data_IF_397528395834
#
_entry.id   IF_397528395834
#
_cell.length_a   1.000
_cell.length_b   1.000
_cell.length_c   1.000
_cell.angle_alpha   90.00
_cell.angle_beta   90.00
_cell.angle_gamma   90.00
#
_symmetry.space_group_name_H-M   'P 1'
#
loop_
_entity.id
_entity.type
_entity.pdbx_description
1 polymer ?
#
# COMPACT_ATOMS: atom_id res chain seq x y z
N UNK A 1 -5.34 22.25 7.88
CA UNK A 1 -5.16 21.57 8.15
C UNK A 1 -3.94 21.01 8.47
N UNK A 2 -3.55 19.64 9.39
CA UNK A 2 -1.96 19.17 9.15
C UNK A 2 -2.27 18.17 8.26
N UNK A 3 -1.65 18.10 7.48
CA UNK A 3 -1.88 17.40 6.23
C UNK A 3 -1.27 16.12 6.69
N UNK A 4 0.07 16.26 7.72
CA UNK A 4 0.88 14.75 7.90
C UNK A 4 -0.07 14.34 8.95
N UNK A 5 -0.36 14.17 10.26
CA UNK A 5 -1.36 13.93 10.84
C UNK A 5 -2.60 12.93 10.41
N UNK A 6 -3.45 14.09 9.48
CA UNK A 6 -4.52 13.56 8.84
C UNK A 6 -4.47 12.36 7.76
N UNK A 7 -3.04 12.86 7.05
CA UNK A 7 -2.94 11.27 6.22
C UNK A 7 -2.19 10.26 7.02
N UNK A 8 -2.03 9.95 7.98
CA UNK A 8 -1.27 9.13 8.99
C UNK A 8 -2.80 8.49 9.33
N UNK A 9 -3.79 9.25 10.04
CA UNK A 9 -5.14 8.20 10.28
C UNK A 9 -5.81 7.88 9.39
N UNK A 10 -5.88 8.44 7.90
CA UNK A 10 -6.48 7.75 6.88
C UNK A 10 -5.33 6.50 6.80
N UNK A 11 -4.39 6.90 6.26
CA UNK A 11 -3.61 5.27 6.06
C UNK A 11 -3.49 4.39 7.13
N UNK A 12 -3.76 4.18 8.42
CA UNK A 12 -3.60 3.71 9.08
C UNK A 12 -5.15 3.02 9.62
N UNK A 13 -6.26 4.03 8.92
CA UNK A 13 -7.45 3.19 8.75
C UNK A 13 -7.56 2.41 7.64
N UNK A 14 -6.90 2.30 6.56
CA UNK A 14 -6.61 1.17 5.02
C UNK A 14 -5.29 0.64 5.59
N UNK A 15 -4.94 0.23 6.58
CA UNK A 15 -4.22 -1.25 6.83
C UNK A 15 -2.85 -0.89 7.09
N UNK A 16 -2.72 0.39 6.54
CA UNK A 16 -0.77 0.56 7.02
C UNK A 16 -0.44 1.07 7.93
N UNK A 17 0.50 0.68 8.48
CA UNK A 17 1.75 0.78 9.49
C UNK A 17 2.49 2.27 9.21
N UNK A 18 2.43 3.72 10.04
CA UNK A 18 2.93 4.56 9.67
C UNK A 18 4.01 5.01 10.60
N UNK A 19 4.79 5.76 10.34
CA UNK A 19 6.05 5.99 11.21
C UNK A 19 6.73 7.79 10.96
N UNK A 20 7.06 8.60 11.64
CA UNK A 20 7.53 9.82 11.35
C UNK A 20 9.21 9.08 10.98
N UNK A 21 10.05 10.13 10.09
CA UNK A 21 11.56 10.18 10.08
C UNK A 21 12.07 11.73 10.07
N UNK A 22 12.36 12.07 10.70
CA UNK A 22 12.81 13.76 10.79
C UNK A 22 13.88 14.02 10.08
N UNK A 23 14.78 13.31 9.95
CA UNK A 23 16.21 13.30 8.89
C UNK A 23 16.15 13.67 7.34
N UNK A 24 15.02 14.04 7.41
CA UNK A 24 15.16 14.97 5.57
C UNK A 24 14.98 16.24 5.98
N UNK A 25 14.78 16.95 4.74
CA UNK A 25 14.96 18.36 4.45
C UNK A 25 13.40 18.90 4.95
N UNK A 26 12.41 18.19 4.88
CA UNK A 26 11.00 18.11 5.28
C UNK A 26 10.50 16.78 5.83
N UNK A 27 9.73 17.41 6.91
CA UNK A 27 9.20 15.84 7.82
C UNK A 27 8.75 14.71 6.88
N UNK A 28 8.88 13.31 6.92
CA UNK A 28 8.82 12.03 5.99
C UNK A 28 7.65 11.38 7.00
N UNK A 29 6.67 10.87 6.62
CA UNK A 29 5.71 9.85 6.91
C UNK A 29 5.79 8.83 6.34
N UNK A 30 6.44 8.07 6.90
CA UNK A 30 7.03 6.60 6.18
C UNK A 30 5.20 5.91 6.47
N UNK A 31 5.24 4.87 5.08
CA UNK A 31 4.03 3.95 5.72
C UNK A 31 4.18 2.76 4.74
N UNK A 32 3.66 1.39 5.45
CA UNK A 32 3.99 0.35 4.51
C UNK A 32 2.89 -0.49 5.17
N UNK A 33 2.42 -1.49 4.80
CA UNK A 33 1.43 -2.65 4.65
C UNK A 33 2.27 -4.07 3.60
N UNK A 34 1.53 -4.96 3.97
CA UNK A 34 2.09 -5.99 3.27
C UNK A 34 2.44 -6.25 2.02
N UNK A 35 1.88 -5.38 0.83
CA UNK A 35 2.13 -5.14 -0.29
C UNK A 35 2.35 -4.13 -0.90
N UNK A 36 2.59 -2.66 -0.02
CA UNK A 36 2.92 -1.50 -0.75
C UNK A 36 3.85 -0.93 0.72
N UNK A 37 4.87 0.16 0.23
CA UNK A 37 5.41 0.77 0.68
C UNK A 37 5.24 2.59 0.17
N UNK A 38 5.44 3.49 1.23
CA UNK A 38 5.66 4.23 0.22
C UNK A 38 6.26 5.93 1.76
N UNK A 39 6.62 6.96 1.17
CA UNK A 39 7.06 8.27 2.02
C UNK A 39 6.31 9.41 1.55
N UNK A 40 5.47 10.11 2.40
CA UNK A 40 4.75 10.53 2.58
C UNK A 40 5.57 12.84 2.97
N UNK A 41 5.65 13.11 2.01
CA UNK A 41 6.66 14.76 1.72
C UNK A 41 5.03 15.96 1.99
N UNK A 42 5.90 16.22 3.09
CA UNK A 42 4.50 17.33 2.91
C UNK A 42 5.21 18.73 2.66
N UNK A 43 4.85 19.65 1.51
CA UNK A 43 5.84 21.30 1.46
C UNK A 43 4.89 22.26 1.95
N UNK A 44 5.20 23.27 2.22
CA UNK A 44 4.68 24.69 3.03
C UNK A 44 3.65 25.34 1.78
N UNK A 45 4.16 25.05 0.42
CA UNK A 45 3.70 25.84 -0.83
C UNK A 45 3.87 24.90 -2.21
N UNK A 46 2.92 24.68 -2.81
CA UNK A 46 3.19 24.25 -4.48
C UNK A 46 4.64 24.73 -5.22
N UNK A 47 4.94 25.75 -5.13
CA UNK A 47 6.07 26.39 -5.64
C UNK A 47 7.18 25.34 -4.83
N UNK A 48 7.56 25.75 -3.64
CA UNK A 48 8.72 24.05 -3.13
C UNK A 48 8.27 22.73 -3.37
N UNK A 49 7.33 22.42 -3.41
CA UNK A 49 7.27 21.00 -3.68
C UNK A 49 7.37 21.15 -5.25
N UNK A 50 7.53 22.02 -6.24
CA UNK A 50 7.68 21.54 -7.60
C UNK A 50 9.34 21.85 -7.65
N UNK A 51 9.91 22.69 -7.07
CA UNK A 51 11.24 23.27 -7.11
C UNK A 51 11.87 22.02 -5.97
N UNK A 52 11.87 21.42 -5.56
CA UNK A 52 12.39 20.34 -4.24
C UNK A 52 11.72 18.89 -4.58
N UNK A 53 10.74 18.38 -5.19
CA UNK A 53 10.18 16.97 -4.67
C UNK A 53 11.28 16.07 -5.75
N UNK A 54 12.07 16.20 -6.76
CA UNK A 54 13.08 15.44 -7.13
C UNK A 54 14.21 14.73 -6.16
N UNK A 55 15.31 15.81 -5.56
CA UNK A 55 15.75 16.40 -4.22
C UNK A 55 15.43 15.60 -3.36
N UNK A 56 14.17 15.72 -2.89
CA UNK A 56 13.38 15.19 -1.56
C UNK A 56 13.29 13.58 -1.71
N UNK A 57 13.10 13.08 -2.92
CA UNK A 57 12.82 12.06 -3.50
C UNK A 57 13.72 11.01 -3.12
N UNK A 58 14.93 11.80 -3.71
CA UNK A 58 16.34 11.02 -3.98
C UNK A 58 17.20 10.51 -2.38
N UNK A 59 17.31 11.83 -1.92
CA UNK A 59 17.21 11.52 -0.67
C UNK A 59 16.89 10.48 0.41
N UNK A 60 15.40 10.14 0.27
CA UNK A 60 14.62 9.53 1.03
C UNK A 60 14.62 8.17 0.20
N UNK A 61 14.35 7.87 -0.48
CA UNK A 61 14.99 6.90 -1.58
C UNK A 61 16.62 5.88 -0.58
N UNK A 62 17.22 6.81 -0.95
CA UNK A 62 19.01 6.86 -0.19
C UNK A 62 19.13 6.56 0.59
N UNK A 63 18.06 7.18 1.69
CA UNK A 63 18.10 6.63 3.04
C UNK A 63 18.22 5.12 3.09
N UNK A 64 17.26 4.99 2.87
CA UNK A 64 16.13 3.32 2.86
C UNK A 64 16.35 2.43 1.84
N UNK A 65 17.37 2.86 1.02
CA UNK A 65 18.03 1.71 -0.01
C UNK A 65 18.52 0.46 0.74
N UNK A 66 18.99 0.47 1.30
CA UNK A 66 19.14 -0.76 1.99
C UNK A 66 17.72 -2.04 2.61
N UNK A 67 16.92 -1.27 3.01
CA UNK A 67 15.97 -1.77 3.34
C UNK A 67 14.69 -2.06 1.85
N UNK A 68 14.39 -0.90 1.05
CA UNK A 68 14.13 -1.65 0.01
C UNK A 68 14.40 -2.73 -1.08
N UNK A 69 16.43 -2.67 -0.77
CA UNK A 69 16.45 -3.55 -1.93
C UNK A 69 15.89 -5.31 -1.18
N UNK A 70 15.99 -5.51 0.09
CA UNK A 70 15.64 -5.96 1.21
C UNK A 70 14.55 -6.90 0.92
N UNK A 71 13.21 -5.62 0.77
CA UNK A 71 11.82 -5.66 0.82
C UNK A 71 11.05 -6.49 -0.32
N UNK A 72 12.04 -7.50 -1.59
CA UNK A 72 11.28 -8.25 -2.53
C UNK A 72 10.44 -7.91 -3.18
N UNK A 73 9.59 -8.57 -3.78
CA UNK A 73 8.23 -7.95 -4.74
C UNK A 73 7.72 -6.36 -4.37
N UNK A 74 7.81 -5.86 -2.82
CA UNK A 74 7.13 -5.11 -2.02
C UNK A 74 7.87 -4.01 -2.59
N UNK A 75 9.32 -4.11 -3.30
CA UNK A 75 9.99 -2.92 -3.71
C UNK A 75 9.66 -1.98 -5.07
N UNK A 76 8.49 -3.05 -5.62
CA UNK A 76 8.02 -3.22 -7.08
C UNK A 76 6.93 -1.63 -6.67
N UNK A 77 6.75 -1.54 -5.60
CA UNK A 77 4.68 -1.04 -5.05
C UNK A 77 5.84 0.13 -3.74
N UNK A 78 6.49 0.92 -4.39
CA UNK A 78 6.73 2.57 -3.76
C UNK A 78 6.19 3.33 -4.16
N UNK A 79 5.40 4.06 -3.39
CA UNK A 79 5.06 5.43 -3.32
C UNK A 79 5.83 6.04 -2.81
N UNK A 80 5.68 7.50 -3.40
CA UNK A 80 6.25 9.26 -3.26
C UNK A 80 5.24 10.01 -3.44
N UNK A 81 4.93 10.34 -1.96
CA UNK A 81 3.30 11.08 -1.98
C UNK A 81 4.06 12.95 -2.07
N UNK A 82 3.84 13.52 -2.80
CA UNK A 82 4.34 14.96 -2.29
C UNK A 82 2.53 15.94 -2.24
N UNK A 83 2.75 16.48 -1.37
CA UNK A 83 1.38 16.85 -0.59
C UNK A 83 1.76 18.56 0.14
N UNK A 84 1.38 19.86 -1.00
CA UNK A 84 0.74 20.98 -0.14
C UNK A 84 -0.73 21.10 0.09
N UNK A 85 -0.66 22.40 1.14
CA UNK A 85 -1.97 22.88 1.41
C UNK A 85 -1.90 24.36 0.93
N UNK A 86 -1.51 24.68 0.05
CA UNK A 86 -1.52 25.89 -0.72
C UNK A 86 -0.41 25.82 -1.79
N UNK A 87 -1.17 26.27 -3.20
CA UNK A 87 -0.53 26.68 -4.31
C UNK A 87 -1.59 27.26 -5.10
N UNK A 88 -1.05 28.29 -5.84
CA UNK A 88 -1.61 29.21 -6.87
C UNK A 88 -2.52 27.88 -8.21
N UNK A 89 -3.16 28.15 -8.58
CA UNK A 89 -4.37 27.39 -9.00
C UNK A 89 -3.27 26.95 -10.80
N UNK A 90 -2.21 27.97 -11.21
CA UNK A 90 -1.52 27.97 -12.40
C UNK A 90 -0.39 26.91 -12.24
N UNK A 91 -0.19 26.77 -11.28
CA UNK A 91 0.46 25.80 -11.40
C UNK A 91 0.02 24.07 -10.97
N UNK A 92 -1.70 24.41 -10.96
CA UNK A 92 -1.67 22.66 -10.89
C UNK A 92 -1.34 21.93 -11.53
N UNK A 93 -1.58 22.04 -12.85
CA UNK A 93 -1.33 21.17 -13.88
C UNK A 93 0.61 21.07 -13.93
N UNK A 94 1.55 21.88 -13.78
CA UNK A 94 2.81 21.18 -13.47
C UNK A 94 3.11 20.12 -12.47
N UNK A 95 2.44 20.15 -10.79
CA UNK A 95 2.24 19.46 -10.16
C UNK A 95 1.66 17.97 -10.78
N UNK A 96 0.16 18.21 -11.35
CA UNK A 96 0.16 16.63 -11.48
C UNK A 96 1.21 16.10 -12.74
N UNK A 97 1.52 17.13 -13.46
CA UNK A 97 2.94 15.82 -14.04
C UNK A 97 3.84 15.53 -13.73
N UNK A 98 4.18 15.55 -12.36
CA UNK A 98 4.86 15.06 -11.42
C UNK A 98 4.50 13.24 -11.30
N UNK A 99 3.32 13.24 -11.47
CA UNK A 99 2.72 11.87 -11.69
C UNK A 99 3.04 10.82 -13.17
N UNK A 100 3.53 11.85 -14.02
CA UNK A 100 3.61 11.05 -15.52
C UNK A 100 5.48 10.96 -15.23
N UNK A 101 6.15 11.64 -14.17
CA UNK A 101 7.40 11.48 -14.28
C UNK A 101 7.42 9.48 -13.61
N UNK A 102 7.98 8.59 -14.31
CA UNK A 102 7.92 7.04 -14.02
C UNK A 102 9.53 6.64 -13.63
N UNK A 103 10.25 7.68 -12.82
CA UNK A 103 11.59 7.18 -12.54
C UNK A 103 11.23 6.95 -10.68
N UNK A 104 11.80 5.68 -10.37
CA UNK A 104 12.35 5.25 -8.95
C UNK A 104 10.67 4.91 -8.65
N UNK A 105 9.72 5.58 -8.18
CA UNK A 105 8.92 5.36 -7.92
C UNK A 105 7.36 5.51 -8.08
N UNK A 106 6.31 5.30 -7.81
CA UNK A 106 5.09 5.92 -8.63
C UNK A 106 4.42 6.85 -7.63
N UNK A 107 3.87 7.86 -8.31
CA UNK A 107 4.00 9.20 -7.36
C UNK A 107 2.51 9.55 -7.16
N UNK A 108 2.06 10.73 -6.50
CA UNK A 108 0.79 11.15 -6.35
C UNK A 108 0.80 12.66 -5.63
N UNK A 109 0.60 13.70 -6.44
CA UNK A 109 1.54 15.36 -6.58
C UNK A 109 -0.11 15.94 -6.20
N UNK A 110 -0.17 16.95 -5.31
CA UNK A 110 -1.15 17.66 -5.12
C UNK A 110 -0.68 19.12 -4.27
N UNK A 111 -1.32 20.01 -4.78
CA UNK A 111 -0.68 21.27 -4.34
C UNK A 111 -1.74 21.66 -3.18
N UNK A 112 -2.66 21.96 -3.64
CA UNK A 112 -3.78 22.88 -2.73
C UNK A 112 -4.86 21.97 -2.13
N UNK A 113 -4.40 21.04 -0.75
CA UNK A 113 -5.22 20.38 0.08
C UNK A 113 -5.28 21.09 1.29
N UNK A 114 -6.77 21.72 1.11
CA UNK A 114 -7.05 22.71 2.43
C UNK A 114 -8.30 21.55 2.69
N UNK A 115 -8.91 20.92 2.65
CA UNK A 115 -9.98 19.72 3.02
C UNK A 115 -9.22 18.37 3.30
N UNK A 116 -9.82 17.47 4.76
CA UNK A 116 -9.48 15.81 4.71
C UNK A 116 -10.57 15.16 3.44
N UNK A 117 -11.49 16.04 2.83
CA UNK A 117 -12.12 15.22 1.52
C UNK A 117 -10.75 15.63 0.37
N UNK A 118 -10.41 16.22 0.62
CA UNK A 118 -9.87 16.69 -0.95
C UNK A 118 -7.77 15.84 -0.70
N UNK A 119 -7.63 15.65 0.87
CA UNK A 119 -6.39 14.84 1.30
C UNK A 119 -6.90 13.25 0.99
N UNK A 120 -8.55 12.70 1.19
CA UNK A 120 -9.00 11.32 1.03
C UNK A 120 -9.23 11.00 -0.47
N UNK A 121 -9.74 11.73 -1.46
CA UNK A 121 -9.92 12.36 -2.81
C UNK A 121 -8.43 11.34 -3.58
N UNK A 122 -7.40 12.47 -3.30
CA UNK A 122 -5.97 12.54 -3.47
C UNK A 122 -5.44 11.08 -3.27
N UNK A 123 -5.58 10.37 -2.06
CA UNK A 123 -5.00 8.99 -1.23
C UNK A 123 -5.99 8.09 -2.03
N UNK A 124 -7.33 7.94 -2.74
CA UNK A 124 -7.70 6.80 -3.01
C UNK A 124 -6.90 5.75 -4.04
N UNK A 125 -6.23 5.83 -4.94
CA UNK A 125 -5.26 5.27 -5.14
C UNK A 125 -4.43 3.91 -4.21
N UNK A 126 -4.65 4.32 -2.59
CA UNK A 126 -3.54 4.05 -1.72
C UNK A 126 -4.81 3.55 -1.00
N UNK A 127 -6.13 4.07 -0.69
CA UNK A 127 -7.35 3.37 0.37
C UNK A 127 -8.12 2.05 -0.21
N UNK A 128 -7.97 0.84 0.43
CA UNK A 128 -8.91 -0.37 0.08
C UNK A 128 -10.27 0.02 -0.82
N UNK A 129 -10.81 -0.78 -1.87
CA UNK A 129 -11.74 -0.94 -2.39
C UNK A 129 -12.38 -0.72 -1.59
N UNK A 130 -13.46 0.04 -1.06
CA UNK A 130 -14.58 -0.08 -0.26
C UNK A 130 -15.65 -0.68 -0.85
N UNK A 131 -15.90 -1.28 -2.31
CA UNK A 131 -16.67 -2.62 -2.96
C UNK A 131 -15.25 -3.56 -2.45
N UNK A 132 -15.40 -3.89 -1.12
CA UNK A 132 -15.14 -5.45 -1.11
C UNK A 132 -16.13 -5.88 -1.18
N UNK A 133 -15.84 -7.09 -2.46
CA UNK A 133 -16.96 -7.68 -2.62
C UNK A 133 -17.20 -8.80 -1.16
N UNK A 134 -18.51 -8.72 -0.79
CA UNK A 134 -18.68 -9.55 0.25
C UNK A 134 -18.69 -10.86 -0.38
N UNK A 135 -17.52 -11.71 0.09
CA UNK A 135 -17.22 -13.01 -0.24
C UNK A 135 -18.13 -13.81 0.49
N UNK A 136 -19.58 -13.57 0.29
CA UNK A 136 -20.53 -14.18 1.00
C UNK A 136 -20.74 -15.30 1.25
N UNK A 137 -19.84 -16.14 2.68
CA UNK A 137 -19.78 -16.92 2.97
C UNK A 137 -19.55 -17.99 1.68
N UNK A 138 -18.72 -18.33 0.81
CA UNK A 138 -19.09 -19.44 -0.25
C UNK A 138 -18.26 -20.11 0.29
N UNK A 139 -19.17 -20.99 1.21
CA UNK A 139 -18.32 -21.88 1.28
C UNK A 139 -17.20 -22.54 0.99
N UNK A 140 -16.22 -22.63 1.81
CA UNK A 140 -14.97 -22.58 1.91
C UNK A 140 -14.44 -24.22 1.65
N UNK A 141 -15.06 -24.77 2.28
CA UNK A 141 -15.06 -26.07 2.42
C UNK A 141 -15.86 -27.00 1.21
N UNK A 142 -16.90 -26.35 0.84
CA UNK A 142 -17.45 -26.80 -0.90
C UNK A 142 -16.64 -26.31 -1.72
N UNK A 143 -15.89 -25.36 -1.71
CA UNK A 143 -15.02 -25.13 -2.93
C UNK A 143 -13.76 -25.63 -3.18
N UNK A 144 -13.51 -26.00 -1.55
CA UNK A 144 -12.21 -26.80 -1.50
C UNK A 144 -12.17 -28.30 -1.54
N UNK A 145 -13.52 -28.91 -1.53
CA UNK A 145 -13.99 -30.23 -2.21
C UNK A 145 -13.85 -30.40 -3.22
N UNK A 146 -14.80 -29.42 -3.98
CA UNK A 146 -14.52 -29.39 -5.93
C UNK A 146 -13.20 -29.13 -6.14
N UNK A 147 -12.27 -28.75 -5.64
CA UNK A 147 -10.65 -28.79 -6.49
C UNK A 147 -9.92 -29.44 -6.03
N UNK A 148 -10.33 -30.59 -5.27
CA UNK A 148 -9.48 -31.26 -4.80
C UNK A 148 -10.97 -32.88 -5.02
N UNK A 149 -11.15 -33.24 -6.16
CA UNK A 149 -11.33 -34.10 -7.19
C UNK A 149 -11.28 -35.03 -7.32
N UNK A 150 -10.06 -35.43 -7.51
CA UNK A 150 -8.87 -36.35 -7.89
C UNK A 150 -8.29 -36.41 -6.86
N UNK A 151 -8.68 -36.13 -5.55
CA UNK A 151 -8.34 -36.68 -4.11
C UNK A 151 -9.29 -37.11 -3.40
N UNK A 152 -8.64 -38.83 -2.88
CA UNK A 152 -9.93 -39.98 -1.71
C UNK A 152 -10.54 -38.43 -1.10
N UNK A 153 -12.38 -38.86 -0.68
CA UNK A 153 -12.91 -38.28 -0.14
C UNK A 153 -12.15 -38.15 1.38
N UNK A 154 -11.91 -39.38 2.10
CA UNK A 154 -11.56 -39.65 2.99
C UNK A 154 -10.08 -39.01 3.59
N UNK A 155 -9.65 -38.86 2.64
CA UNK A 155 -8.21 -37.77 3.04
C UNK A 155 -8.92 -36.30 3.10
N UNK A 156 -9.71 -35.72 1.76
CA UNK A 156 -9.90 -34.67 2.03
C UNK A 156 -11.22 -34.23 3.25
N UNK A 157 -12.22 -35.07 3.30
CA UNK A 157 -12.81 -34.64 4.79
C UNK A 157 -11.58 -35.04 5.93
N UNK A 158 -10.48 -35.40 6.27
CA UNK A 158 -9.31 -35.55 7.12
C UNK A 158 -8.68 -34.62 7.51
N UNK A 159 -8.35 -33.85 5.81
CA UNK A 159 -7.78 -32.77 5.83
C UNK A 159 -8.74 -31.06 6.48
N UNK A 160 -10.15 -31.60 6.48
CA UNK A 160 -10.76 -30.11 6.32
C UNK A 160 -11.34 -30.49 7.84
N UNK A 161 -10.99 -31.55 8.33
CA UNK A 161 -10.96 -32.12 10.24
C UNK A 161 -10.01 -31.82 10.51
N UNK A 162 -10.52 -32.37 11.96
CA UNK A 162 -8.92 -32.47 12.76
C UNK A 162 -7.88 -33.18 12.85
N UNK A 163 -7.64 -33.68 11.50
CA UNK A 163 -6.93 -35.56 11.21
C UNK A 163 -5.39 -34.21 11.26
N UNK A 164 -4.50 -35.18 12.30
CA UNK A 164 -2.92 -34.68 11.69
C UNK A 164 -2.66 -34.87 10.47
N UNK A 165 -1.34 -34.27 9.31
CA UNK A 165 -0.48 -34.66 8.44
C UNK A 165 -0.02 -35.71 8.23
N UNK A 166 0.67 -36.48 9.24
CA UNK A 166 0.60 -37.85 9.07
C UNK A 166 -0.51 -38.50 8.52
N UNK A 167 -1.67 -38.55 9.39
CA UNK A 167 -2.65 -39.08 9.15
C UNK A 167 -3.60 -39.10 8.09
N UNK A 168 -3.34 -38.20 7.42
CA UNK A 168 -3.96 -37.33 6.30
C UNK A 168 -3.12 -38.30 4.91
N UNK A 169 -1.82 -38.08 5.24
CA UNK A 169 -1.24 -38.95 4.43
C UNK A 169 -1.35 -40.00 4.06
N UNK A 170 -1.22 -41.24 5.58
CA UNK A 170 -1.48 -42.31 5.46
C UNK A 170 -2.64 -42.41 4.21
N UNK A 171 -3.92 -42.24 4.80
CA UNK A 171 -4.90 -41.86 4.05
C UNK A 171 -5.09 -41.83 2.39
N UNK A 172 -4.31 -40.73 2.51
CA UNK A 172 -3.63 -40.54 0.84
C UNK A 172 -2.88 -41.54 0.08
N UNK A 173 -2.09 -42.50 0.70
CA UNK A 173 -1.26 -43.54 0.64
C UNK A 173 -1.83 -45.14 0.42
N UNK A 174 -2.86 -44.80 0.94
CA UNK A 174 -3.64 -46.30 1.44
C UNK A 174 -4.96 -46.17 0.34
N UNK A 175 -5.51 -44.94 0.16
CA UNK A 175 -6.65 -44.81 -0.82
C UNK A 175 -6.20 -45.67 -2.37
N UNK A 176 -7.25 -46.35 -2.67
CA UNK A 176 -7.25 -47.43 -4.10
C UNK A 176 -6.95 -46.60 -5.07
#
# INVERSE_FOLDING_TARGET
>A
MDIATQSEVLLRSAGYETWTWPGGSVPVVCFENASVAGFLHVFGTGESLLADWRQVQQATLGRHAAALRSAGAKAWNVYALFLASDSDPVLARQIERIEEDFSMTRKIARGDLRTAADLRRSLLPLLPVLSAPAIGGADYRARLRARLSDVPDAAVAAFLGAASAPDVARILVDAP
#
